data_IF_679191653451
#
_entry.id   IF_679191653451
#
_cell.length_a   1.000
_cell.length_b   1.000
_cell.length_c   1.000
_cell.angle_alpha   90.00
_cell.angle_beta   90.00
_cell.angle_gamma   90.00
#
_symmetry.space_group_name_H-M   'P 1'
#
loop_
_entity.id
_entity.type
_entity.pdbx_description
1 polymer ?
#
# COMPACT_ATOMS: atom_id res chain seq x y z
N UNK A 1 -3.24 66.12 -0.96
CA UNK A 1 -3.85 65.10 -0.84
C UNK A 1 -3.06 64.01 -1.32
N UNK A 2 -2.11 63.51 -0.48
CA UNK A 2 -1.28 62.25 -0.84
C UNK A 2 -1.81 60.94 -0.86
N UNK A 3 -2.28 59.81 -1.86
CA UNK A 3 -2.99 58.61 -1.20
C UNK A 3 -1.48 57.77 -1.21
N UNK A 4 -1.74 56.74 -0.32
CA UNK A 4 -1.08 56.02 0.11
C UNK A 4 -1.91 54.67 -0.19
N UNK A 5 -1.04 54.00 -0.93
CA UNK A 5 -0.98 52.86 -1.51
C UNK A 5 -0.62 51.25 -0.81
N UNK A 6 -1.44 50.47 -0.59
CA UNK A 6 -1.36 49.25 0.07
C UNK A 6 -0.21 48.14 -0.45
N UNK A 7 0.80 48.14 0.01
CA UNK A 7 1.68 47.15 -0.38
C UNK A 7 1.10 45.94 0.30
N UNK A 8 0.51 45.12 -0.86
CA UNK A 8 0.23 43.66 -0.50
C UNK A 8 1.43 42.73 -0.37
N UNK A 9 2.16 42.32 0.68
CA UNK A 9 2.80 41.48 1.18
C UNK A 9 1.95 40.14 0.28
N UNK A 10 2.83 39.74 -0.57
CA UNK A 10 1.96 38.02 -0.80
C UNK A 10 3.40 36.71 -0.07
N UNK A 11 2.58 35.93 1.13
CA UNK A 11 3.07 35.22 1.51
C UNK A 11 3.22 34.25 0.58
N UNK A 12 4.19 33.62 0.00
CA UNK A 12 4.86 32.36 -0.35
C UNK A 12 5.22 31.26 0.56
N UNK A 13 4.05 30.37 0.51
CA UNK A 13 4.05 29.45 1.36
C UNK A 13 5.25 28.10 0.61
N UNK A 14 6.66 27.93 1.49
CA UNK A 14 7.33 26.83 0.83
C UNK A 14 6.66 25.94 1.08
N UNK A 15 6.08 25.13 0.23
CA UNK A 15 5.93 23.75 1.11
C UNK A 15 7.64 22.59 0.90
N UNK A 16 7.68 22.84 2.17
CA UNK A 16 8.71 21.88 2.42
C UNK A 16 8.38 20.40 1.85
N UNK A 17 9.28 19.81 0.36
CA UNK A 17 8.75 18.26 -0.35
C UNK A 17 9.30 17.56 1.40
N UNK A 18 8.39 16.61 1.29
CA UNK A 18 8.69 15.17 2.06
C UNK A 18 10.06 14.69 1.60
N UNK A 19 10.50 13.81 2.61
CA UNK A 19 11.77 12.43 2.27
C UNK A 19 11.05 12.06 1.40
N UNK A 20 11.21 11.94 0.15
CA UNK A 20 11.14 10.58 -0.41
C UNK A 20 12.39 9.60 0.07
N UNK A 21 11.62 8.65 0.33
CA UNK A 21 12.57 6.95 0.10
C UNK A 21 13.41 7.02 -0.01
N UNK A 22 14.79 7.29 0.40
CA UNK A 22 16.54 7.15 -0.45
C UNK A 22 16.42 6.18 -1.18
N UNK A 23 17.62 6.63 -2.40
CA UNK A 23 17.93 5.58 -3.31
C UNK A 23 18.10 4.01 -2.74
N UNK A 24 18.86 3.93 -1.44
CA UNK A 24 18.97 2.45 -0.78
C UNK A 24 18.24 1.91 -0.32
N UNK A 25 16.38 2.72 0.44
CA UNK A 25 15.64 1.67 0.89
C UNK A 25 14.77 0.87 -0.37
N UNK A 26 14.63 1.89 -1.64
CA UNK A 26 14.39 1.20 -2.72
C UNK A 26 15.16 -0.12 -2.80
N UNK A 27 16.21 0.27 -3.20
CA UNK A 27 16.85 -0.86 -3.80
C UNK A 27 16.72 -2.30 -2.72
N UNK A 28 16.87 -1.95 -1.49
CA UNK A 28 16.62 -3.29 -0.80
C UNK A 28 15.65 -3.60 -0.27
N UNK A 29 14.27 -3.07 -0.56
CA UNK A 29 12.90 -3.31 -0.94
C UNK A 29 12.92 -4.55 -1.53
N UNK A 30 12.32 -5.75 -0.98
CA UNK A 30 11.33 -6.99 -1.99
C UNK A 30 10.49 -6.51 -2.70
N UNK A 31 9.48 -5.64 -2.46
CA UNK A 31 8.75 -5.51 -3.12
C UNK A 31 9.07 -4.56 -4.09
N UNK A 32 10.03 -2.99 -4.00
CA UNK A 32 10.58 -3.02 -5.12
C UNK A 32 11.16 -3.54 -5.84
N UNK A 33 12.10 -4.81 -5.70
CA UNK A 33 12.74 -5.72 -6.72
C UNK A 33 11.15 -6.36 -7.40
N UNK A 34 10.33 -6.87 -6.74
CA UNK A 34 8.96 -7.70 -7.11
C UNK A 34 8.69 -6.77 -8.40
N UNK A 35 8.47 -5.43 -8.50
CA UNK A 35 8.02 -4.55 -9.11
C UNK A 35 8.75 -3.96 -9.98
N UNK A 36 10.09 -4.40 -10.13
CA UNK A 36 11.04 -4.20 -11.03
C UNK A 36 11.37 -5.56 -12.04
N UNK A 37 10.56 -6.94 -10.98
CA UNK A 37 10.78 -8.11 -12.01
C UNK A 37 12.23 -8.56 -11.82
N UNK A 38 12.87 -8.39 -10.67
CA UNK A 38 14.10 -8.80 -10.56
C UNK A 38 13.71 -9.59 -9.25
N UNK A 39 12.65 -9.85 -8.44
CA UNK A 39 12.57 -10.93 -7.41
C UNK A 39 11.07 -11.91 -7.94
N UNK A 40 11.34 -12.81 -7.64
CA UNK A 40 10.21 -13.54 -8.53
C UNK A 40 8.96 -13.56 -7.75
N UNK A 41 8.01 -13.49 -8.08
CA UNK A 41 6.53 -13.26 -7.66
C UNK A 41 5.08 -14.31 -8.40
N UNK A 42 4.50 -14.74 -7.86
CA UNK A 42 3.29 -15.21 -8.61
C UNK A 42 2.35 -14.03 -8.79
N UNK A 43 2.36 -13.18 -10.00
CA UNK A 43 1.91 -12.31 -10.04
C UNK A 43 0.16 -12.90 -10.50
N UNK A 44 -1.06 -12.41 -9.87
CA UNK A 44 -2.46 -11.73 -10.26
C UNK A 44 -2.90 -10.85 -10.98
N UNK A 45 -2.57 -9.50 -10.88
CA UNK A 45 -3.07 -8.31 -11.66
C UNK A 45 -1.74 -7.43 -11.48
N UNK A 46 -2.16 -6.62 -12.10
CA UNK A 46 -0.66 -5.25 -13.03
C UNK A 46 -1.53 -4.70 -13.47
N UNK A 47 -1.11 -2.97 -13.19
CA UNK A 47 -2.14 -1.59 -13.79
C UNK A 47 -0.55 -1.27 -13.97
N UNK A 48 -0.89 0.59 -14.04
CA UNK A 48 0.20 1.71 -13.97
C UNK A 48 0.47 1.61 -12.73
N UNK A 49 -0.21 1.42 -11.73
CA UNK A 49 -0.18 2.43 -10.50
C UNK A 49 0.18 1.38 -9.64
N UNK A 50 -0.85 -0.18 -9.74
CA UNK A 50 -0.65 -1.02 -8.71
C UNK A 50 0.11 -2.52 -9.18
N UNK A 51 0.49 -3.33 -7.98
CA UNK A 51 0.56 -4.56 -8.33
C UNK A 51 0.20 -5.74 -7.82
N UNK A 52 -0.40 -6.61 -7.73
CA UNK A 52 -1.01 -7.78 -7.24
C UNK A 52 -0.33 -9.29 -7.61
N UNK A 53 -0.29 -10.08 -5.97
CA UNK A 53 0.50 -11.01 -5.79
C UNK A 53 -0.02 -11.97 -4.69
N UNK A 54 0.14 -13.61 -5.20
CA UNK A 54 0.13 -14.27 -4.02
C UNK A 54 1.40 -14.05 -2.71
N UNK A 55 0.86 -14.05 -1.43
CA UNK A 55 1.96 -13.96 -0.54
C UNK A 55 2.39 -15.50 -0.61
N UNK A 56 4.08 -15.62 -0.28
CA UNK A 56 4.23 -16.82 0.09
C UNK A 56 4.20 -17.43 1.02
N UNK A 57 3.86 -16.96 2.08
CA UNK A 57 3.51 -17.78 3.56
C UNK A 57 1.56 -17.62 3.76
N UNK A 58 1.15 -17.91 2.95
CA UNK A 58 -0.74 -17.65 2.74
C UNK A 58 -1.15 -17.92 4.25
N UNK A 59 -1.91 -17.39 4.75
CA UNK A 59 -2.88 -17.79 6.26
C UNK A 59 -4.24 -18.13 5.78
N UNK A 60 -4.75 -18.21 4.12
CA UNK A 60 -5.93 -18.34 4.23
C UNK A 60 -5.92 -19.03 2.97
N UNK A 61 -6.85 -19.89 2.41
CA UNK A 61 -7.30 -20.38 0.82
C UNK A 61 -6.37 -19.65 0.13
N UNK A 62 -7.10 -18.37 0.15
CA UNK A 62 -6.76 -16.93 -0.94
C UNK A 62 -5.88 -15.99 0.31
N UNK A 63 -5.05 -15.92 -0.47
CA UNK A 63 -3.83 -15.00 0.68
C UNK A 63 -3.28 -14.10 -0.75
N UNK A 64 -3.41 -12.69 -1.15
CA UNK A 64 -2.65 -11.98 -1.99
C UNK A 64 -2.10 -10.97 -0.82
N UNK A 65 -1.36 -10.38 -1.67
CA UNK A 65 -0.83 -9.09 -1.68
C UNK A 65 -1.31 -7.68 -3.05
N UNK A 66 -1.71 -6.80 -2.36
CA UNK A 66 -1.79 -5.51 -2.97
C UNK A 66 -0.54 -4.62 -2.62
N UNK A 67 0.11 -3.61 -3.76
CA UNK A 67 1.42 -3.34 -3.67
C UNK A 67 1.16 -1.84 -4.29
N UNK A 68 1.11 -0.89 -4.16
CA UNK A 68 1.57 0.33 -5.11
C UNK A 68 3.29 0.29 -5.70
N UNK A 69 2.78 0.39 -7.14
CA UNK A 69 4.45 0.24 -7.74
C UNK A 69 5.25 1.12 -7.27
N UNK A 70 4.90 3.46 -6.81
CA UNK A 70 5.64 3.47 -5.87
C UNK A 70 5.63 3.05 -4.76
N UNK A 71 7.18 3.40 -4.27
CA UNK A 71 7.81 2.63 -2.75
C UNK A 71 7.16 4.18 -1.62
N UNK A 72 6.51 3.38 -0.82
CA UNK A 72 5.93 4.48 0.27
C UNK A 72 6.08 2.88 1.54
N UNK A 73 6.38 3.47 2.52
CA UNK A 73 6.86 2.47 3.74
C UNK A 73 5.31 2.04 4.28
N UNK A 74 4.49 3.14 4.82
CA UNK A 74 3.51 2.50 5.35
C UNK A 74 2.31 3.19 4.87
N UNK A 75 1.17 3.11 5.55
CA UNK A 75 -0.16 4.09 5.50
C UNK A 75 0.35 5.42 6.16
N UNK A 76 1.46 5.33 6.89
CA UNK A 76 1.53 6.79 7.51
C UNK A 76 2.24 7.93 6.10
N UNK A 77 2.47 7.34 5.53
CA UNK A 77 3.17 8.03 3.66
C UNK A 77 2.22 7.80 3.04
N UNK A 78 0.75 7.99 3.27
CA UNK A 78 -0.60 7.39 1.74
C UNK A 78 -0.38 8.26 1.17
N UNK A 79 -0.34 9.77 2.14
CA UNK A 79 -0.62 11.21 1.32
C UNK A 79 0.57 11.59 0.20
N UNK A 80 1.72 10.67 -0.14
CA UNK A 80 2.68 10.92 -0.70
C UNK A 80 2.46 10.10 -2.31
N UNK A 81 1.26 9.07 -1.95
CA UNK A 81 0.93 8.60 -3.25
C UNK A 81 -0.20 9.56 -4.16
N UNK A 82 0.09 9.70 -5.68
CA UNK A 82 -1.22 10.36 -6.18
C UNK A 82 -2.58 9.79 -5.53
N UNK A 83 -3.65 10.53 -6.09
CA UNK A 83 -5.15 10.32 -5.85
C UNK A 83 -5.45 9.27 -6.50
N UNK A 84 -4.91 8.72 -7.80
CA UNK A 84 -5.22 7.55 -8.49
C UNK A 84 -4.56 6.54 -8.16
N UNK A 85 -3.34 6.53 -7.35
CA UNK A 85 -2.49 5.27 -7.14
C UNK A 85 -3.24 4.90 -5.44
N UNK A 86 -3.55 5.41 -4.82
CA UNK A 86 -5.05 5.40 -3.71
C UNK A 86 -6.39 4.85 -4.22
N UNK A 87 -6.85 5.52 -5.07
CA UNK A 87 -7.90 4.80 -5.55
C UNK A 87 -7.91 3.23 -6.02
N UNK A 88 -6.85 2.99 -6.83
CA UNK A 88 -6.00 1.87 -7.41
C UNK A 88 -5.91 1.06 -6.26
N UNK A 89 -5.13 1.43 -5.57
CA UNK A 89 -4.95 -0.01 -4.47
C UNK A 89 -6.01 -0.42 -3.64
N UNK A 90 -7.30 0.31 -3.60
CA UNK A 90 -8.56 -0.37 -2.90
C UNK A 90 -9.46 -0.76 -4.05
N UNK A 91 -9.10 -0.54 -5.03
CA UNK A 91 -9.82 -0.86 -6.57
C UNK A 91 -9.44 -2.40 -6.95
N UNK A 92 -8.08 -2.58 -6.68
CA UNK A 92 -7.17 -3.85 -6.99
C UNK A 92 -7.61 -4.72 -6.03
N UNK A 93 -8.09 -4.25 -4.95
CA UNK A 93 -8.54 -5.45 -3.69
C UNK A 93 -9.76 -6.30 -3.89
N UNK A 94 -10.77 -4.97 -4.29
CA UNK A 94 -12.11 -5.66 -4.78
C UNK A 94 -11.68 -6.70 -6.00
N UNK A 95 -11.23 -6.05 -7.22
CA UNK A 95 -10.62 -6.32 -8.11
C UNK A 95 -10.67 -8.26 -7.96
N UNK A 96 -9.17 -8.20 -7.11
CA UNK A 96 -8.22 -9.64 -7.04
C UNK A 96 -9.42 -10.67 -6.48
N UNK A 97 -10.20 -10.05 -5.12
CA UNK A 97 -10.98 -10.57 -4.91
C UNK A 97 -12.38 -11.46 -5.43
N UNK A 98 -12.41 -10.61 -6.47
CA UNK A 98 -13.69 -11.08 -7.86
C UNK A 98 -12.59 -11.96 -8.63
N UNK A 99 -11.81 -11.99 -9.22
CA UNK A 99 -10.67 -12.79 -9.68
C UNK A 99 -10.77 -14.31 -9.22
N UNK A 100 -10.70 -14.12 -7.84
CA UNK A 100 -10.23 -15.33 -6.70
C UNK A 100 -11.65 -16.12 -6.14
N UNK A 101 -12.57 -15.73 -6.96
CA UNK A 101 -14.18 -16.07 -6.79
C UNK A 101 -14.26 -15.93 -5.28
N UNK A 102 -13.75 -15.12 -4.20
CA UNK A 102 -13.90 -14.59 -2.79
C UNK A 102 -15.10 -13.59 -2.61
N UNK A 103 -15.56 -12.47 -3.67
CA UNK A 103 -16.19 -11.39 -3.18
C UNK A 103 -17.41 -11.89 -2.84
N UNK A 104 -18.18 -12.84 -3.50
CA UNK A 104 -19.75 -12.80 -2.71
C UNK A 104 -19.49 -13.73 -1.31
N UNK A 105 -18.59 -14.85 -1.16
CA UNK A 105 -18.74 -15.45 0.31
C UNK A 105 -18.47 -14.43 1.50
N UNK A 106 -17.19 -13.59 0.67
CA UNK A 106 -16.51 -12.63 1.94
C UNK A 106 -15.00 -12.49 1.71
N UNK A 107 -14.22 -11.57 2.07
CA UNK A 107 -12.88 -10.86 1.79
C UNK A 107 -12.62 -9.98 3.28
N UNK A 108 -12.02 -10.06 3.55
CA UNK A 108 -11.00 -9.42 4.37
C UNK A 108 -9.95 -8.56 3.94
N UNK A 109 -10.05 -7.15 4.17
CA UNK A 109 -8.56 -6.26 3.30
C UNK A 109 -7.80 -5.89 4.76
N UNK A 110 -6.82 -6.19 4.98
CA UNK A 110 -5.62 -6.16 6.18
C UNK A 110 -4.26 -4.78 5.62
N UNK A 111 -4.12 -3.72 6.22
CA UNK A 111 -2.99 -3.22 5.86
C UNK A 111 -2.47 -3.13 7.36
N UNK A 112 -1.14 -3.45 8.17
CA UNK A 112 -0.22 -2.67 8.99
C UNK A 112 0.21 -2.09 8.75
N UNK A 113 0.84 -0.82 9.75
CA UNK A 113 1.02 -0.02 9.44
C UNK A 113 2.29 0.15 10.77
N UNK A 114 3.63 -0.01 10.74
CA UNK A 114 4.28 0.18 11.30
C UNK A 114 4.66 -0.94 12.35
N UNK A 115 5.29 -1.01 13.12
CA UNK A 115 6.35 -2.19 13.84
C UNK A 115 5.61 -3.02 15.02
N UNK A 116 4.46 -2.06 15.47
CA UNK A 116 3.55 -2.50 16.60
C UNK A 116 2.48 -2.97 15.74
N UNK A 117 2.26 -2.54 14.90
CA UNK A 117 1.34 -3.59 13.80
C UNK A 117 1.54 -4.97 13.06
N UNK A 118 2.74 -5.13 13.59
CA UNK A 118 3.49 -6.29 13.14
C UNK A 118 3.82 -6.34 11.59
N UNK A 119 4.21 -4.82 11.09
CA UNK A 119 4.45 -5.01 9.72
C UNK A 119 5.89 -5.54 9.31
N UNK A 120 6.17 -6.64 8.93
CA UNK A 120 7.24 -7.09 8.19
C UNK A 120 8.32 -6.46 7.20
N UNK A 121 7.37 -5.96 6.27
CA UNK A 121 7.86 -4.98 5.07
C UNK A 121 7.74 -3.89 4.47
N UNK A 122 8.57 -2.77 4.97
CA UNK A 122 8.13 -1.52 4.90
C UNK A 122 8.35 -0.61 3.34
N UNK A 123 7.12 -1.47 3.20
CA UNK A 123 6.59 -1.11 1.80
C UNK A 123 4.80 -0.92 2.00
N UNK A 124 4.23 -0.15 1.80
CA UNK A 124 2.86 -0.21 1.88
C UNK A 124 2.22 -1.01 1.45
N UNK A 125 1.47 -2.63 1.95
CA UNK A 125 0.49 -3.26 0.99
C UNK A 125 -0.34 -3.52 2.14
N UNK A 126 -1.74 -4.22 0.80
CA UNK A 126 -2.69 -4.44 1.85
C UNK A 126 -2.82 -6.03 1.33
N UNK A 127 -3.00 -7.25 2.52
CA UNK A 127 -3.18 -8.43 2.63
C UNK A 127 -4.89 -8.34 2.06
N UNK A 128 -5.44 -9.04 0.81
CA UNK A 128 -6.74 -9.73 0.95
C UNK A 128 -6.92 -10.98 0.72
N UNK A 129 -7.71 -11.65 2.01
CA UNK A 129 -7.62 -12.46 2.18
C UNK A 129 -8.75 -13.36 2.74
N UNK A 130 -9.38 -14.45 2.34
CA UNK A 130 -10.58 -15.37 2.15
C UNK A 130 -10.69 -16.45 1.65
N UNK A 131 -11.68 -16.95 0.99
CA UNK A 131 -11.80 -18.50 0.55
C UNK A 131 -11.82 -19.24 1.47
N UNK A 132 -12.40 -19.34 2.92
CA UNK A 132 -12.56 -19.71 3.63
C UNK A 132 -13.25 -19.26 4.88
N UNK A 133 -13.92 -19.54 6.02
CA UNK A 133 -14.72 -18.78 7.01
C UNK A 133 -13.28 -18.42 7.87
N UNK A 134 -12.78 -17.24 8.01
CA UNK A 134 -12.10 -16.26 8.95
C UNK A 134 -12.00 -16.37 9.95
N UNK A 135 -11.77 -16.86 10.99
CA UNK A 135 -11.71 -16.26 12.20
C UNK A 135 -11.55 -14.79 12.66
N UNK A 136 -12.90 -14.13 13.52
CA UNK A 136 -12.21 -12.85 14.02
C UNK A 136 -11.20 -12.55 14.62
N UNK A 137 -10.18 -13.38 15.27
CA UNK A 137 -8.96 -13.20 16.21
C UNK A 137 -7.65 -13.30 15.37
N UNK A 138 -8.26 -13.70 13.85
CA UNK A 138 -7.20 -13.70 12.89
C UNK A 138 -6.38 -12.43 12.64
N UNK A 139 -7.04 -11.27 12.62
CA UNK A 139 -6.60 -9.72 12.87
C UNK A 139 -4.94 -9.99 13.57
N UNK A 140 -4.76 -10.53 14.94
CA UNK A 140 -3.71 -10.52 15.85
C UNK A 140 -2.87 -11.25 15.71
N UNK A 141 -3.06 -12.28 15.30
CA UNK A 141 -2.36 -13.67 15.36
C UNK A 141 -0.85 -13.45 14.93
N UNK A 142 -0.31 -12.46 14.70
CA UNK A 142 1.09 -12.10 14.22
C UNK A 142 2.18 -12.12 14.91
N UNK A 143 1.15 -11.69 16.26
CA UNK A 143 2.21 -10.84 17.20
C UNK A 143 2.32 -12.69 18.33
N UNK A 144 2.02 -13.11 18.56
CA UNK A 144 2.56 -14.65 19.31
C UNK A 144 3.06 -15.61 18.52
N UNK A 145 4.43 -15.16 17.65
CA UNK A 145 5.48 -16.10 17.80
C UNK A 145 6.73 -16.04 17.64
#
# INVERSE_FOLDING_TARGET
MRRFLPLLLSSVVLFAGQPVAGPKAVAECVFCQIVAGTSPSKKVYEDRYVLAFWDIRPRAKVHLLVIPKQHVASLKELEELPVETRAALLSACVKVARDQGILDEGFRVIANSGKDASQSVFHLHFHVVGGEKLREDAITQDAAK
#
